data_IF_846889779937
#
_entry.id   IF_846889779937
#
_cell.length_a   1.000
_cell.length_b   1.000
_cell.length_c   1.000
_cell.angle_alpha   90.00
_cell.angle_beta   90.00
_cell.angle_gamma   90.00
#
_symmetry.space_group_name_H-M   'P 1'
#
loop_
_entity.id
_entity.type
_entity.pdbx_description
1 polymer ?
#
# COMPACT_ATOMS: atom_id res chain seq x y z
N UNK A 1 14.83 -15.74 -10.54
CA UNK A 1 13.58 -14.90 -11.10
C UNK A 1 12.88 -14.95 -9.52
N UNK A 2 12.52 -13.21 -9.02
CA UNK A 2 11.78 -12.58 -7.96
C UNK A 2 10.31 -12.26 -8.94
N UNK A 3 9.20 -13.18 -8.46
CA UNK A 3 8.34 -12.69 -9.04
C UNK A 3 7.24 -12.16 -7.87
N UNK A 4 6.58 -11.21 -7.87
CA UNK A 4 5.31 -10.78 -7.05
C UNK A 4 3.97 -10.75 -7.44
N UNK A 5 2.75 -10.36 -6.75
CA UNK A 5 1.57 -10.42 -6.84
C UNK A 5 0.88 -9.12 -6.18
N UNK A 6 0.27 -8.45 -7.05
CA UNK A 6 -0.65 -7.02 -6.61
C UNK A 6 -1.72 -7.31 -6.25
N UNK A 7 -2.14 -7.44 -5.44
CA UNK A 7 -3.74 -7.50 -4.43
C UNK A 7 -4.32 -6.53 -4.40
N UNK A 8 -3.89 -4.70 -5.35
CA UNK A 8 -4.88 -3.92 -5.47
C UNK A 8 -6.36 -4.31 -5.36
N UNK A 9 -6.82 -5.13 -6.18
CA UNK A 9 -8.32 -5.09 -6.17
C UNK A 9 -9.11 -5.08 -5.11
N UNK A 10 -8.32 -5.78 -4.13
CA UNK A 10 -8.98 -6.52 -2.63
C UNK A 10 -9.25 -4.69 -1.81
N UNK A 11 -8.10 -3.91 -2.13
CA UNK A 11 -7.94 -2.89 -0.94
C UNK A 11 -9.40 -1.62 -1.69
N UNK A 12 -10.14 -2.07 -2.53
CA UNK A 12 -10.93 -1.18 -3.16
C UNK A 12 -12.12 -1.90 -2.48
N UNK A 13 -12.20 -2.91 -1.97
CA UNK A 13 -13.67 -3.43 -1.35
C UNK A 13 -13.09 -3.77 0.39
N UNK A 14 -12.14 -2.83 0.71
CA UNK A 14 -12.30 -2.53 2.24
C UNK A 14 -12.18 -4.07 3.49
N UNK A 15 -11.82 -5.33 2.81
CA UNK A 15 -11.88 -6.43 3.34
C UNK A 15 -10.50 -6.63 4.01
N UNK A 16 -10.36 -6.38 4.92
CA UNK A 16 -8.77 -6.72 5.71
C UNK A 16 -8.07 -8.23 6.03
N UNK A 17 -9.91 -8.81 6.25
CA UNK A 17 -9.19 -10.17 6.39
C UNK A 17 -8.87 -10.44 5.21
N UNK A 18 -9.60 -10.60 4.33
CA UNK A 18 -9.62 -11.38 2.96
C UNK A 18 -8.01 -10.71 2.15
N UNK A 19 -7.19 -9.51 2.84
CA UNK A 19 -5.99 -9.20 2.17
C UNK A 19 -5.10 -10.22 2.89
N UNK A 20 -5.52 -9.93 4.23
CA UNK A 20 -4.71 -10.90 5.34
C UNK A 20 -4.17 -12.28 5.12
N UNK A 21 -5.37 -12.65 4.53
CA UNK A 21 -5.37 -14.28 3.94
C UNK A 21 -4.67 -14.69 2.53
N UNK A 22 -5.03 -13.49 1.75
CA UNK A 22 -4.22 -13.28 0.44
C UNK A 22 -2.83 -13.17 0.14
N UNK A 23 -2.18 -12.73 1.27
CA UNK A 23 -1.33 -11.95 1.78
C UNK A 23 -0.02 -13.66 1.92
N UNK A 24 -0.93 -14.04 2.83
CA UNK A 24 -0.42 -15.83 3.19
C UNK A 24 -0.40 -16.88 2.54
N UNK A 25 -1.19 -16.38 1.68
CA UNK A 25 -1.46 -17.59 0.51
C UNK A 25 0.37 -17.27 -0.38
N UNK A 26 -0.13 -16.00 -1.08
CA UNK A 26 1.08 -15.69 -2.05
C UNK A 26 2.35 -16.24 -1.37
N UNK A 27 2.81 -15.83 -0.06
CA UNK A 27 4.01 -16.60 0.32
C UNK A 27 3.98 -18.17 0.27
N UNK A 28 2.85 -18.84 0.76
CA UNK A 28 2.75 -19.90 0.86
C UNK A 28 2.86 -20.47 -0.74
N UNK A 29 2.72 -19.72 -1.80
CA UNK A 29 3.00 -20.27 -3.18
C UNK A 29 4.02 -20.11 -3.64
N UNK A 30 4.93 -19.77 -3.20
CA UNK A 30 6.58 -18.97 -3.41
C UNK A 30 6.51 -18.03 -4.12
N UNK A 31 5.71 -16.56 -3.75
CA UNK A 31 5.72 -15.71 -4.62
C UNK A 31 6.79 -14.86 -3.40
N UNK A 32 7.74 -14.56 -3.84
CA UNK A 32 8.68 -13.49 -3.24
C UNK A 32 8.44 -11.97 -2.68
N UNK A 33 7.27 -11.24 -3.20
CA UNK A 33 6.47 -10.17 -2.51
C UNK A 33 5.14 -9.73 -3.00
N UNK A 34 4.52 -8.93 -1.66
CA UNK A 34 3.20 -8.78 -2.65
C UNK A 34 3.21 -7.38 -2.49
N UNK A 35 1.79 -6.72 -3.19
CA UNK A 35 1.65 -5.07 -3.63
C UNK A 35 0.47 -5.16 -3.17
N UNK A 36 0.55 -3.97 -2.88
CA UNK A 36 -1.14 -2.98 -2.47
C UNK A 36 -0.79 -1.57 -3.44
N UNK A 37 -1.59 -0.92 -3.97
CA UNK A 37 -2.00 0.46 -4.61
C UNK A 37 -3.32 1.25 -3.59
N UNK A 38 -2.66 2.16 -3.21
CA UNK A 38 -4.01 2.56 -2.58
C UNK A 38 -4.67 3.45 -3.43
N UNK A 39 -5.75 3.24 -3.22
CA UNK A 39 -6.80 4.18 -4.03
C UNK A 39 -7.34 5.44 -3.46
N UNK A 40 -7.15 6.79 -3.90
CA UNK A 40 -6.89 8.28 -3.56
C UNK A 40 -8.36 8.58 -2.83
N UNK A 41 -9.73 7.93 -3.26
CA UNK A 41 -11.05 8.38 -2.83
C UNK A 41 -11.62 7.24 -2.23
N UNK A 42 -10.78 6.27 -2.29
CA UNK A 42 -11.95 5.05 -0.96
C UNK A 42 -11.08 3.66 -0.80
N UNK A 43 -11.72 2.94 -0.04
CA UNK A 43 -10.53 2.06 0.33
C UNK A 43 -9.66 1.85 1.42
N UNK A 44 -8.86 0.73 1.54
CA UNK A 44 -8.26 0.63 2.75
C UNK A 44 -7.04 1.69 2.75
N UNK A 45 -6.49 1.65 4.11
CA UNK A 45 -5.12 2.39 3.87
C UNK A 45 -3.76 1.25 3.77
N UNK A 46 -3.42 1.43 2.75
CA UNK A 46 -2.54 -0.02 2.65
C UNK A 46 -1.46 -0.04 3.00
N UNK A 47 -0.67 1.23 4.23
CA UNK A 47 0.16 0.68 4.96
C UNK A 47 -0.04 0.01 6.36
N UNK A 48 -1.32 0.33 6.46
CA UNK A 48 -1.89 -0.05 7.95
C UNK A 48 -2.36 -1.70 7.52
N UNK A 49 -3.03 -1.75 6.27
CA UNK A 49 -3.47 -3.52 6.19
C UNK A 49 -2.21 -4.07 6.09
N UNK A 50 -0.88 -4.01 5.08
CA UNK A 50 0.49 -4.42 5.20
C UNK A 50 0.92 -4.86 6.30
N UNK A 51 0.86 -3.63 7.24
CA UNK A 51 1.68 -3.87 8.60
C UNK A 51 0.80 -5.12 9.63
N UNK A 52 -0.66 -5.04 9.27
CA UNK A 52 -1.49 -6.16 9.73
C UNK A 52 -0.91 -7.44 9.19
N UNK A 53 -1.21 -7.71 8.44
CA UNK A 53 -0.31 -9.03 7.25
C UNK A 53 0.42 -9.12 7.81
N UNK A 54 1.69 -8.62 7.48
CA UNK A 54 3.06 -8.61 8.20
C UNK A 54 3.34 -9.54 9.33
N UNK A 55 2.08 -9.50 10.58
CA UNK A 55 2.44 -10.21 11.51
C UNK A 55 2.05 -11.61 11.53
N UNK A 56 1.26 -12.37 10.43
CA UNK A 56 1.01 -13.13 10.34
C UNK A 56 2.04 -13.69 8.81
N UNK A 57 2.70 -13.38 8.27
CA UNK A 57 3.55 -13.60 7.26
C UNK A 57 4.94 -13.24 7.31
N UNK A 58 5.87 -13.90 7.82
CA UNK A 58 7.16 -12.69 7.90
C UNK A 58 8.15 -13.30 7.28
N UNK A 59 8.09 -13.78 6.00
CA UNK A 59 9.24 -14.33 5.35
C UNK A 59 8.74 -13.36 3.87
N UNK A 60 7.77 -12.69 3.49
CA UNK A 60 7.44 -12.37 2.15
C UNK A 60 7.77 -10.45 2.43
N UNK A 61 8.19 -10.14 1.34
CA UNK A 61 8.26 -8.50 1.27
C UNK A 61 7.61 -8.37 0.73
N UNK A 62 6.98 -6.82 1.18
CA UNK A 62 5.65 -5.90 1.50
C UNK A 62 5.66 -4.89 0.82
N UNK A 63 4.98 -4.13 -0.42
CA UNK A 63 5.19 -2.46 -0.87
C UNK A 63 3.97 -2.09 -1.22
N UNK A 64 3.91 -1.10 -1.29
CA UNK A 64 2.98 -0.22 -1.98
C UNK A 64 3.68 0.44 -3.22
N UNK A 65 2.52 0.41 -4.18
CA UNK A 65 2.67 0.40 -5.50
C UNK A 65 1.28 1.33 -6.11
N UNK A 66 1.42 2.26 -5.86
CA UNK A 66 1.77 3.12 -5.23
C UNK A 66 1.26 3.87 -3.70
N UNK A 67 1.15 4.93 -2.91
CA UNK A 67 0.60 5.42 -1.65
C UNK A 67 0.66 6.73 -2.52
N UNK A 68 -0.67 7.67 -2.69
CA UNK A 68 -0.73 8.91 -2.94
C UNK A 68 0.02 9.88 -2.22
N UNK A 69 0.63 10.32 -2.57
CA UNK A 69 1.53 11.90 -1.38
C UNK A 69 0.49 12.69 -1.22
N UNK A 70 -0.58 13.51 -1.85
CA UNK A 70 -1.07 14.49 -2.14
C UNK A 70 -1.92 14.62 -0.90
N UNK A 71 -2.84 13.09 -0.69
CA UNK A 71 -3.93 13.43 0.43
C UNK A 71 -3.22 13.45 2.36
N UNK A 72 -1.89 12.96 1.88
CA UNK A 72 -1.26 13.16 3.96
C UNK A 72 -0.05 14.24 3.07
N UNK A 73 0.22 14.76 4.44
CA UNK A 73 1.21 15.63 4.92
C UNK A 73 2.49 14.96 4.69
N UNK A 74 3.63 15.22 4.26
CA UNK A 74 4.99 14.84 4.23
C UNK A 74 5.44 14.04 5.76
N UNK A 75 5.08 14.69 6.79
CA UNK A 75 5.62 14.30 7.96
C UNK A 75 4.37 12.88 8.67
N UNK A 76 3.73 12.57 8.19
CA UNK A 76 2.63 11.67 8.30
C UNK A 76 2.93 10.69 7.65
N UNK A 77 3.16 10.65 6.20
CA UNK A 77 3.46 10.21 5.77
C UNK A 77 5.07 8.78 6.25
N UNK A 78 5.89 10.36 6.51
CA UNK A 78 6.70 9.48 7.36
C UNK A 78 6.66 8.55 8.31
N UNK A 79 5.93 8.83 9.61
CA UNK A 79 5.45 8.56 10.26
C UNK A 79 4.87 7.29 10.29
N UNK A 80 3.83 7.31 8.69
CA UNK A 80 3.11 5.89 8.71
C UNK A 80 4.12 4.79 8.60
N UNK A 81 5.34 5.03 7.24
CA UNK A 81 5.91 4.78 7.09
C UNK A 81 7.16 3.89 7.19
N UNK A 82 7.69 4.57 8.59
CA UNK A 82 8.88 4.04 9.64
C UNK A 82 8.14 3.02 10.29
N UNK A 83 6.90 3.25 11.08
CA UNK A 83 5.83 2.64 11.86
C UNK A 83 5.53 1.33 11.70
N UNK A 84 5.22 1.19 9.79
CA UNK A 84 4.90 0.21 8.87
C UNK A 84 6.11 -0.45 9.22
N UNK A 85 7.19 -0.07 8.83
CA UNK A 85 8.48 -1.02 8.14
C UNK A 85 9.27 -1.69 9.45
N UNK A 86 8.70 -1.05 11.18
CA UNK A 86 8.76 -1.54 12.18
C UNK A 86 8.00 -2.67 12.11
N UNK A 87 6.73 -2.85 11.89
CA UNK A 87 6.22 -3.93 11.89
C UNK A 87 6.99 -5.27 10.72
N UNK A 88 7.54 -5.01 9.98
CA UNK A 88 8.24 -6.09 8.61
C UNK A 88 9.54 -6.16 8.99
N UNK A 89 10.28 -5.82 10.19
CA UNK A 89 11.40 -6.13 10.03
C UNK A 89 12.52 -5.36 8.73
N UNK A 90 12.30 -4.94 8.31
CA UNK A 90 12.89 -4.28 6.70
C UNK A 90 12.14 -4.60 5.53
N UNK A 91 11.44 -5.25 5.65
CA UNK A 91 10.72 -6.34 4.47
C UNK A 91 9.88 -5.68 3.96
N UNK A 92 9.52 -4.09 4.03
CA UNK A 92 8.92 -2.67 3.44
C UNK A 92 9.42 -1.94 2.57
N UNK A 93 8.39 -2.20 1.11
CA UNK A 93 9.16 -1.09 -0.13
C UNK A 93 8.27 -0.52 -0.19
N UNK A 94 8.61 1.15 0.09
CA UNK A 94 7.67 2.29 -0.10
C UNK A 94 7.57 2.98 -1.40
N UNK A 95 6.37 2.49 -2.02
CA UNK A 95 6.29 3.28 -3.76
C UNK A 95 5.35 4.61 -2.86
N UNK A 96 5.99 5.73 -3.44
CA UNK A 96 4.75 7.10 -3.50
C UNK A 96 4.70 7.10 -4.67
N UNK A 97 3.55 8.01 -4.85
CA UNK A 97 3.58 9.08 -6.27
C UNK A 97 2.32 9.97 -6.41
N UNK A 98 2.04 10.72 -7.43
CA UNK A 98 0.92 11.77 -7.25
C UNK A 98 -0.74 11.47 -7.62
N UNK A 99 -0.57 9.93 -8.16
CA UNK A 99 -2.05 9.30 -8.61
C UNK A 99 -2.03 10.37 -9.80
N UNK A 100 -3.33 10.16 -10.42
CA UNK A 100 -4.33 10.74 -11.38
C UNK A 100 -4.65 12.16 -10.94
N UNK A 101 -4.23 13.45 -11.75
CA UNK A 101 -4.65 14.25 -11.26
C UNK A 101 -6.50 14.93 -10.98
N UNK A 102 -7.05 13.79 -12.05
CA UNK A 102 -8.52 13.92 -12.36
C UNK A 102 -9.14 13.53 -10.47
N UNK A 103 -8.34 12.18 -11.11
CA UNK A 103 -9.45 11.69 -9.69
C UNK A 103 -9.03 12.39 -8.26
N UNK A 104 -7.68 13.11 -7.75
CA UNK A 104 -7.15 13.82 -6.62
C UNK A 104 -8.51 15.12 -6.52
N UNK A 105 -8.51 16.11 -8.05
CA UNK A 105 -9.49 17.52 -8.07
C UNK A 105 -10.98 16.49 -8.16
N UNK A 106 -11.12 15.96 -8.81
CA UNK A 106 -12.81 15.60 -8.72
C UNK A 106 -13.74 14.72 -7.55
N UNK A 107 -12.54 13.75 -6.86
CA UNK A 107 -12.66 12.97 -5.98
C UNK A 107 -12.55 13.59 -4.21
N UNK A 108 -11.50 13.98 -4.20
CA UNK A 108 -11.21 14.71 -3.25
C UNK A 108 -11.09 16.31 -2.89
N UNK A 109 -11.57 17.15 -4.21
CA UNK A 109 -11.88 18.50 -4.22
C UNK A 109 -10.56 19.18 -4.14
N UNK A 110 -9.19 18.53 -4.40
CA UNK A 110 -8.06 18.85 -4.64
C UNK A 110 -7.95 19.71 -5.50
N UNK A 111 -6.99 20.76 -5.42
CA UNK A 111 -6.14 21.44 -6.44
C UNK A 111 -4.72 21.02 -7.10
N UNK A 112 -4.54 20.14 -8.06
CA UNK A 112 -3.06 20.20 -8.14
C UNK A 112 -2.49 21.14 -9.60
N UNK A 113 -1.61 21.61 -9.09
CA UNK A 113 -0.65 22.58 -9.94
C UNK A 113 0.35 21.82 -10.79
N UNK A 114 0.43 21.99 -11.84
CA UNK A 114 1.62 21.66 -12.92
C UNK A 114 2.77 22.24 -12.29
N UNK A 115 3.51 21.16 -11.81
CA UNK A 115 5.01 21.01 -11.79
C UNK A 115 5.85 21.15 -13.06
N UNK A 116 5.79 22.20 -13.42
CA UNK A 116 6.87 22.32 -14.71
C UNK A 116 8.60 21.82 -14.70
#
# INVERSE_FOLDING_TARGET
MRIGINGTGLVRFGDVARITADVKQVAADGFSSYWLAEHPTGGLDALTVLSLAAQSTPSIELGTAIVPTWPRHPMVLAAQSLTAAGTMDGRLTLGIGLSHASMLSEGLGLRMHRSE
#
